data_IF_452954060808
#
_entry.id   IF_452954060808
#
_cell.length_a   1.000
_cell.length_b   1.000
_cell.length_c   1.000
_cell.angle_alpha   90.00
_cell.angle_beta   90.00
_cell.angle_gamma   90.00
#
_symmetry.space_group_name_H-M   'P 1'
#
loop_
_entity.id
_entity.type
_entity.pdbx_description
1 polymer ?
#
# COMPACT_ATOMS: atom_id res chain seq x y z
N UNK A 1 -74.20 -4.65 41.00
CA UNK A 1 -73.15 -3.30 39.88
C UNK A 1 -71.79 -4.11 40.11
N UNK A 2 -70.91 -3.81 38.62
CA UNK A 2 -69.93 -4.17 38.00
C UNK A 2 -69.13 -3.48 38.89
N UNK A 3 -67.34 -3.61 39.29
CA UNK A 3 -66.19 -3.40 38.27
C UNK A 3 -65.01 -4.37 38.76
N UNK A 4 -64.74 -5.25 37.61
CA UNK A 4 -63.88 -6.67 38.21
C UNK A 4 -62.43 -5.01 37.74
N UNK A 5 -61.67 -4.62 38.43
CA UNK A 5 -60.43 -3.82 37.69
C UNK A 5 -59.73 -5.19 37.11
N UNK A 6 -59.38 -5.35 35.40
CA UNK A 6 -58.31 -5.72 34.79
C UNK A 6 -57.22 -4.63 34.98
N UNK A 7 -55.87 -4.84 35.18
CA UNK A 7 -54.76 -4.26 35.40
C UNK A 7 -54.32 -4.73 34.03
N UNK A 8 -54.46 -3.90 33.00
CA UNK A 8 -53.61 -4.21 31.65
C UNK A 8 -52.22 -3.66 31.66
N UNK A 9 -51.43 -4.82 31.76
CA UNK A 9 -50.13 -4.87 31.59
C UNK A 9 -49.59 -4.42 30.09
N UNK A 10 -49.56 -3.15 30.25
CA UNK A 10 -48.98 -2.47 28.84
C UNK A 10 -47.70 -3.15 28.99
N UNK A 11 -46.77 -3.42 28.25
CA UNK A 11 -45.93 -4.21 28.39
C UNK A 11 -45.45 -3.37 26.41
N UNK A 12 -45.00 -2.00 26.59
CA UNK A 12 -44.19 -1.64 25.22
C UNK A 12 -42.92 -2.24 24.94
N UNK A 13 -43.01 -3.23 24.32
CA UNK A 13 -42.06 -3.79 23.46
C UNK A 13 -41.59 -2.40 22.45
N UNK A 14 -40.56 -1.50 22.96
CA UNK A 14 -40.15 -0.78 21.84
C UNK A 14 -39.23 -2.24 21.09
N UNK A 15 -39.37 -2.74 20.12
CA UNK A 15 -39.01 -3.87 19.42
C UNK A 15 -38.08 -2.14 18.39
N UNK A 16 -36.99 -1.60 18.88
CA UNK A 16 -36.59 -1.22 17.81
C UNK A 16 -36.69 -1.62 16.22
N UNK A 17 -37.69 -1.62 15.60
CA UNK A 17 -37.64 -1.91 14.11
C UNK A 17 -36.30 -1.02 13.68
N UNK A 18 -35.22 -1.56 13.35
CA UNK A 18 -34.02 -0.81 12.35
C UNK A 18 -34.92 -0.63 11.00
N UNK A 19 -35.27 0.37 10.84
CA UNK A 19 -36.14 0.97 9.54
C UNK A 19 -34.75 0.79 8.43
N UNK A 20 -35.38 0.20 7.17
CA UNK A 20 -34.14 0.00 6.10
C UNK A 20 -33.98 2.00 5.76
N UNK A 21 -32.49 2.24 5.75
CA UNK A 21 -31.81 3.43 5.43
C UNK A 21 -32.03 3.70 3.73
N UNK A 22 -32.31 4.61 3.77
CA UNK A 22 -32.16 5.46 2.46
C UNK A 22 -30.13 5.49 1.87
N UNK A 23 -30.23 5.94 0.82
CA UNK A 23 -28.78 5.98 0.16
C UNK A 23 -28.26 7.03 0.95
N UNK A 24 -28.94 8.46 1.02
CA UNK A 24 -28.57 9.49 1.88
C UNK A 24 -28.41 9.93 3.14
N UNK A 25 -29.26 8.74 4.10
CA UNK A 25 -29.17 8.35 5.31
C UNK A 25 -28.15 7.78 5.37
N UNK A 26 -27.35 6.59 5.13
CA UNK A 26 -26.39 6.12 4.67
C UNK A 26 -25.14 6.94 4.86
N UNK A 27 -25.02 7.73 3.22
CA UNK A 27 -24.06 8.44 3.16
C UNK A 27 -23.94 9.68 4.61
N UNK A 28 -25.47 10.24 5.03
CA UNK A 28 -24.40 11.08 5.72
C UNK A 28 -24.49 10.83 7.18
N UNK A 29 -24.57 9.52 7.54
CA UNK A 29 -24.39 8.90 9.20
C UNK A 29 -22.74 8.42 9.07
N UNK A 30 -22.71 7.57 7.96
CA UNK A 30 -21.38 7.07 7.81
C UNK A 30 -20.17 7.02 6.89
N UNK A 31 -20.16 7.95 5.73
CA UNK A 31 -19.07 8.98 5.22
C UNK A 31 -18.30 9.56 6.24
N UNK A 32 -18.39 10.17 6.90
CA UNK A 32 -17.46 10.28 8.26
C UNK A 32 -16.65 9.90 8.85
N UNK A 33 -16.52 8.43 8.94
CA UNK A 33 -16.08 7.76 9.14
C UNK A 33 -14.98 6.90 8.32
N UNK A 34 -14.77 7.35 6.87
CA UNK A 34 -14.32 6.95 5.62
C UNK A 34 -13.04 7.87 5.68
N UNK A 35 -12.15 7.16 5.19
CA UNK A 35 -10.95 7.95 5.06
C UNK A 35 -9.46 7.95 3.85
N UNK A 36 -9.35 8.76 3.27
CA UNK A 36 -8.56 8.42 2.11
C UNK A 36 -7.32 8.09 2.14
N UNK A 37 -6.49 6.86 2.06
CA UNK A 37 -5.51 6.18 2.59
C UNK A 37 -4.51 6.35 1.62
N UNK A 38 -3.48 7.42 1.92
CA UNK A 38 -2.14 7.82 0.71
C UNK A 38 -0.98 6.59 1.19
N UNK A 39 -0.63 5.85 0.42
CA UNK A 39 0.65 5.22 0.87
C UNK A 39 1.46 6.02 -0.72
N UNK A 40 2.47 5.98 0.11
CA UNK A 40 4.15 6.73 -0.50
C UNK A 40 5.36 5.42 -0.28
N UNK A 41 5.93 5.13 -0.89
CA UNK A 41 6.74 4.00 -0.92
C UNK A 41 7.58 3.48 -2.38
N UNK A 42 8.84 2.84 -2.44
CA UNK A 42 9.58 2.32 -2.78
C UNK A 42 10.16 0.95 -2.40
N UNK A 43 11.03 0.49 -3.24
CA UNK A 43 11.77 -1.29 -2.81
C UNK A 43 13.23 -1.09 -2.62
N UNK A 44 13.56 -1.44 -1.68
CA UNK A 44 15.30 -1.49 -1.45
C UNK A 44 15.63 -3.11 -1.27
N UNK A 45 16.62 -2.69 -2.34
CA UNK A 45 17.03 -4.56 -2.17
C UNK A 45 18.79 -4.30 -1.49
N UNK A 46 19.00 -4.56 -0.43
CA UNK A 46 19.88 -4.30 0.34
C UNK A 46 20.86 -5.63 0.57
N UNK A 47 22.30 -5.49 -0.36
CA UNK A 47 22.90 -6.78 -0.90
C UNK A 47 23.94 -6.65 0.14
N UNK A 48 24.15 -5.18 0.80
CA UNK A 48 25.63 -5.03 2.04
C UNK A 48 24.91 -4.04 2.85
N UNK A 49 25.88 -4.00 3.92
CA UNK A 49 25.65 -2.54 4.74
C UNK A 49 26.06 -0.82 3.89
N UNK A 50 26.52 -1.46 2.70
CA UNK A 50 27.22 -0.31 2.24
C UNK A 50 26.28 -0.45 0.65
N UNK A 51 26.02 -1.52 0.09
CA UNK A 51 25.16 -1.44 -0.96
C UNK A 51 23.74 -2.16 -1.12
N UNK A 52 23.09 -1.11 -1.68
CA UNK A 52 21.44 -0.84 -1.48
C UNK A 52 21.36 -0.96 -2.91
N UNK A 53 20.02 -0.96 -3.23
CA UNK A 53 19.00 -0.41 -4.92
C UNK A 53 17.99 0.08 -4.46
N UNK A 54 17.27 0.95 -5.47
CA UNK A 54 16.26 1.69 -5.00
C UNK A 54 15.45 1.39 -6.19
N UNK A 55 14.31 1.21 -5.97
CA UNK A 55 13.16 1.48 -7.46
C UNK A 55 11.95 0.97 -7.25
N UNK A 56 11.03 1.43 -8.01
CA UNK A 56 9.21 1.95 -7.48
C UNK A 56 8.59 0.85 -8.07
N UNK A 57 9.19 0.00 -9.00
CA UNK A 57 8.23 -1.09 -9.39
C UNK A 57 9.43 -1.75 -10.30
N UNK A 58 8.53 -3.22 -10.52
CA UNK A 58 9.65 -4.10 -11.40
C UNK A 58 8.91 -5.14 -12.26
N UNK A 59 8.52 -5.20 -13.43
CA UNK A 59 7.84 -6.19 -14.14
C UNK A 59 9.20 -6.97 -15.11
N UNK A 60 8.66 -8.22 -15.59
CA UNK A 60 9.91 -9.16 -16.09
C UNK A 60 9.96 -8.53 -17.82
N UNK A 61 8.79 -8.20 -18.53
CA UNK A 61 8.51 -7.18 -19.82
C UNK A 61 9.24 -5.96 -19.66
N UNK A 62 8.86 -5.19 -18.49
CA UNK A 62 9.11 -3.62 -18.81
C UNK A 62 10.50 -3.18 -18.14
N UNK A 63 11.00 -4.43 -16.99
CA UNK A 63 12.50 -4.25 -16.04
C UNK A 63 11.80 -3.09 -14.75
N UNK A 64 12.69 -2.57 -14.82
CA UNK A 64 12.57 -1.67 -13.25
C UNK A 64 12.29 -0.05 -13.49
N UNK A 65 10.80 0.09 -12.79
CA UNK A 65 11.00 1.91 -13.19
C UNK A 65 11.97 2.51 -11.97
N UNK A 66 11.78 3.67 -12.00
CA UNK A 66 12.86 4.40 -11.35
C UNK A 66 13.97 3.78 -10.12
N UNK A 67 14.54 2.87 -10.94
CA UNK A 67 16.33 1.95 -10.58
C UNK A 67 16.99 3.47 -10.48
N UNK A 68 17.41 3.36 -8.86
CA UNK A 68 18.43 4.18 -8.81
C UNK A 68 19.41 3.35 -7.09
N UNK A 69 21.08 3.39 -7.48
CA UNK A 69 21.86 2.83 -6.43
C UNK A 69 22.41 4.40 -5.58
N UNK A 70 21.02 5.57 -5.47
CA UNK A 70 21.46 6.52 -4.37
C UNK A 70 20.10 6.59 -3.75
N UNK A 71 20.01 6.61 -2.65
CA UNK A 71 19.10 6.40 -1.94
C UNK A 71 18.13 8.15 -2.14
N UNK A 72 18.84 9.44 -2.01
CA UNK A 72 18.13 10.20 -2.35
C UNK A 72 17.99 10.60 -3.89
N UNK A 73 18.44 9.95 -4.92
CA UNK A 73 17.68 10.41 -5.61
C UNK A 73 16.49 9.05 -5.77
N UNK A 74 16.20 8.64 -5.25
CA UNK A 74 14.46 7.61 -5.19
C UNK A 74 13.38 8.68 -5.28
N UNK A 75 12.58 8.60 -6.17
CA UNK A 75 11.33 9.24 -6.14
C UNK A 75 10.06 8.23 -5.77
N UNK A 76 9.84 8.32 -4.44
CA UNK A 76 8.55 7.21 -4.23
C UNK A 76 7.43 7.73 -5.05
N UNK A 77 6.75 6.20 -5.44
CA UNK A 77 5.07 6.48 -5.83
C UNK A 77 4.32 6.64 -4.89
N UNK A 78 3.18 6.94 -5.55
CA UNK A 78 1.77 7.74 -4.59
C UNK A 78 0.91 6.47 -5.34
N UNK A 79 -0.11 6.00 -4.52
CA UNK A 79 -0.63 5.23 -4.24
C UNK A 79 -1.96 5.79 -3.33
N UNK A 80 -3.42 5.33 -4.08
CA UNK A 80 -4.50 5.65 -2.76
C UNK A 80 -5.33 4.63 -3.17
N UNK A 81 -6.41 4.83 -1.31
CA UNK A 81 -6.97 3.81 -1.27
C UNK A 81 -7.95 4.09 -0.59
N UNK A 82 -9.06 3.27 0.03
CA UNK A 82 -10.22 3.93 1.16
C UNK A 82 -9.83 2.76 2.31
N UNK A 83 -10.19 3.77 3.85
CA UNK A 83 -9.92 3.09 4.91
C UNK A 83 -11.37 3.29 5.57
N UNK A 84 -11.83 3.34 6.76
CA UNK A 84 -12.75 3.37 7.64
C UNK A 84 -12.31 2.89 9.11
N UNK A 85 -12.83 3.79 9.99
CA UNK A 85 -12.61 3.47 11.56
C UNK A 85 -13.22 2.15 12.04
N UNK A 86 -12.32 1.46 12.98
CA UNK A 86 -13.05 0.23 13.65
C UNK A 86 -12.73 0.24 15.21
N UNK A 87 -11.95 0.91 15.47
CA UNK A 87 -11.93 1.13 16.73
C UNK A 87 -11.96 2.78 17.30
N UNK A 88 -12.02 3.30 18.67
CA UNK A 88 -11.88 4.52 19.18
C UNK A 88 -10.14 4.90 19.45
N UNK A 89 -9.35 4.21 19.15
CA UNK A 89 -7.36 3.66 19.11
C UNK A 89 -6.90 4.28 17.91
N UNK A 90 -7.94 4.80 16.97
CA UNK A 90 -7.35 5.77 15.69
C UNK A 90 -7.15 4.45 15.10
N UNK A 91 -7.04 2.83 14.60
CA UNK A 91 -7.54 2.03 14.36
C UNK A 91 -8.51 1.93 12.96
N UNK A 92 -8.14 1.57 11.65
CA UNK A 92 -8.49 2.08 10.38
C UNK A 92 -8.59 0.37 9.66
N UNK A 93 -9.49 0.17 8.84
CA UNK A 93 -9.50 -1.47 8.22
C UNK A 93 -9.61 -0.56 6.76
N UNK A 94 -8.81 -1.52 6.04
CA UNK A 94 -8.36 -1.32 4.41
C UNK A 94 -7.70 -2.34 3.83
N UNK A 95 -7.33 -3.01 2.70
CA UNK A 95 -7.20 -3.30 2.15
C UNK A 95 -5.23 -3.76 1.95
N UNK A 96 -4.98 -4.62 2.39
CA UNK A 96 -2.77 -4.97 2.16
C UNK A 96 -2.67 -4.06 1.38
N UNK A 97 -3.07 -4.54 0.05
CA UNK A 97 -2.36 -3.97 -1.51
C UNK A 97 -2.03 -2.04 -1.30
N UNK A 98 -3.45 -1.65 -0.61
CA UNK A 98 -3.05 -0.45 -0.53
C UNK A 98 -1.86 -0.06 0.40
N UNK A 99 -1.44 -0.29 0.77
CA UNK A 99 -0.93 -0.18 2.29
C UNK A 99 0.45 -1.00 1.89
N UNK A 100 0.57 -2.33 1.70
CA UNK A 100 1.89 -3.29 2.25
C UNK A 100 2.40 -3.49 0.99
N UNK A 101 3.49 -4.52 0.86
CA UNK A 101 3.93 -4.90 -0.58
C UNK A 101 3.20 -5.75 -1.42
N UNK A 102 2.78 -5.48 -2.78
CA UNK A 102 2.27 -6.42 -3.91
C UNK A 102 3.54 -7.71 -4.75
N UNK A 103 4.33 -7.28 -3.94
CA UNK A 103 5.61 -7.64 -4.98
C UNK A 103 5.65 -9.59 -4.06
N UNK A 104 4.98 -10.81 -4.77
CA UNK A 104 5.01 -12.10 -4.33
C UNK A 104 6.99 -12.39 -4.21
N UNK A 105 7.11 -13.45 -3.50
CA UNK A 105 8.19 -13.90 -2.82
C UNK A 105 9.83 -14.49 -4.19
N UNK A 106 8.33 -14.83 -5.30
CA UNK A 106 9.14 -15.41 -6.76
C UNK A 106 9.40 -13.56 -7.63
N UNK A 107 8.71 -12.72 -7.46
CA UNK A 107 9.05 -11.69 -8.25
C UNK A 107 10.31 -11.17 -7.52
N UNK A 108 10.19 -11.13 -5.89
CA UNK A 108 11.05 -10.20 -5.17
C UNK A 108 12.93 -11.21 -6.07
N UNK A 109 12.81 -12.46 -5.41
CA UNK A 109 13.62 -12.80 -5.76
C UNK A 109 14.03 -12.68 -7.41
N UNK A 110 13.30 -12.62 -8.42
CA UNK A 110 13.76 -12.30 -9.54
C UNK A 110 14.50 -10.76 -9.52
N UNK A 111 13.98 -9.48 -8.97
CA UNK A 111 13.93 -8.38 -8.83
C UNK A 111 15.70 -8.43 -8.29
N UNK A 112 15.50 -8.80 -7.18
CA UNK A 112 17.03 -9.22 -6.63
C UNK A 112 17.96 -9.92 -7.56
N UNK A 113 18.02 -10.48 -8.70
CA UNK A 113 18.85 -11.54 -9.23
C UNK A 113 18.96 -10.08 -10.35
N UNK A 114 17.89 -9.63 -10.70
CA UNK A 114 18.05 -8.64 -11.33
C UNK A 114 19.24 -7.51 -11.58
N UNK A 115 18.28 -6.65 -9.72
CA UNK A 115 19.63 -5.78 -9.26
C UNK A 115 21.47 -6.58 -9.49
N UNK A 116 21.29 -7.37 -9.06
CA UNK A 116 22.75 -7.61 -8.82
C UNK A 116 23.41 -8.28 -10.32
N UNK A 117 22.72 -8.42 -11.34
CA UNK A 117 23.52 -8.32 -12.29
C UNK A 117 23.77 -7.33 -13.32
N UNK A 118 22.68 -5.81 -12.58
CA UNK A 118 22.60 -4.72 -13.43
C UNK A 118 24.26 -3.91 -12.58
N UNK A 119 24.12 -4.14 -11.25
CA UNK A 119 25.17 -3.76 -10.59
C UNK A 119 26.73 -4.45 -11.27
N UNK A 120 26.54 -5.50 -11.47
CA UNK A 120 27.79 -6.59 -11.80
C UNK A 120 28.24 -5.75 -13.13
N UNK A 121 26.94 -5.47 -14.03
CA UNK A 121 27.49 -4.75 -15.53
C UNK A 121 27.83 -3.37 -15.00
N UNK A 122 27.39 -2.55 -14.36
CA UNK A 122 27.63 -1.61 -13.90
C UNK A 122 29.49 -0.83 -13.20
N UNK A 123 29.51 -2.02 -11.98
CA UNK A 123 30.82 -1.75 -12.11
C UNK A 123 32.20 -2.10 -12.48
N UNK A 124 31.40 -3.52 -13.68
CA UNK A 124 32.25 -3.49 -14.88
C UNK A 124 32.66 -2.88 -15.88
N UNK A 125 31.74 -1.80 -15.97
CA UNK A 125 31.71 -0.81 -16.59
C UNK A 125 32.50 0.49 -16.15
N UNK A 126 32.66 0.62 -15.12
CA UNK A 126 33.66 1.36 -14.39
C UNK A 126 34.79 1.19 -14.49
N UNK A 127 34.83 -0.40 -14.29
CA UNK A 127 36.83 -0.52 -13.63
C UNK A 127 37.14 -0.46 -15.27
N UNK A 128 36.54 -0.90 -16.31
CA UNK A 128 36.69 -1.03 -17.87
C UNK A 128 37.27 0.88 -18.14
N UNK A 129 36.25 1.42 -17.55
CA UNK A 129 36.91 2.79 -17.78
C UNK A 129 38.08 3.65 -17.23
N UNK A 130 38.27 2.78 -15.90
CA UNK A 130 39.50 2.68 -14.99
C UNK A 130 40.79 2.31 -15.86
N UNK A 131 40.17 1.21 -16.14
CA UNK A 131 41.47 0.42 -16.87
C UNK A 131 42.02 1.00 -18.67
N UNK A 132 41.10 1.82 -18.84
CA UNK A 132 41.62 2.91 -19.76
C UNK A 132 42.43 4.19 -19.75
N UNK A 133 41.90 4.84 -18.34
CA UNK A 133 42.80 6.00 -17.66
C UNK A 133 43.99 5.17 -17.37
N UNK A 134 44.20 3.95 -17.04
CA UNK A 134 45.24 3.64 -16.25
C UNK A 134 46.18 3.71 -17.32
N UNK A 135 45.52 3.09 -18.08
CA UNK A 135 46.81 2.95 -19.55
C UNK A 135 46.81 4.21 -20.16
N UNK A 136 46.26 5.20 -20.25
CA UNK A 136 46.66 6.73 -21.05
C UNK A 136 47.63 7.02 -20.06
N UNK A 137 47.52 7.48 -18.66
CA UNK A 137 48.79 8.00 -17.58
C UNK A 137 49.55 7.02 -17.77
N UNK A 138 49.71 5.65 -18.09
CA UNK A 138 51.03 5.08 -18.18
C UNK A 138 51.87 5.27 -19.55
N UNK A 139 51.13 5.57 -20.30
CA UNK A 139 51.55 5.82 -21.79
C UNK A 139 52.20 7.34 -22.31
N UNK A 140 51.37 8.34 -21.06
CA UNK A 140 51.70 9.49 -20.99
C UNK A 140 53.59 9.45 -20.13
N UNK A 141 53.32 8.87 -19.17
CA UNK A 141 54.45 8.81 -18.11
C UNK A 141 55.67 8.20 -19.11
N UNK A 142 55.86 7.28 -20.02
CA UNK A 142 56.77 6.29 -20.57
C UNK A 142 56.95 7.79 -21.32
N UNK A 143 56.92 8.13 -21.94
CA UNK A 143 57.43 9.87 -22.42
C UNK A 143 58.50 10.64 -21.50
N UNK A 144 58.06 10.71 -20.18
CA UNK A 144 59.11 11.50 -19.39
C UNK A 144 60.14 10.24 -18.96
N UNK A 145 60.04 8.90 -18.74
CA UNK A 145 60.94 8.01 -18.62
C UNK A 145 61.53 8.08 -19.22
N UNK A 146 61.26 7.82 -21.15
CA UNK A 146 62.67 7.74 -22.13
C UNK A 146 63.34 9.18 -22.26
N UNK A 147 62.94 9.97 -21.71
CA UNK A 147 63.50 11.38 -21.73
C UNK A 147 64.72 12.00 -20.48
N UNK A 148 64.81 11.23 -19.29
CA UNK A 148 64.84 10.81 -17.80
C UNK A 148 64.78 12.09 -17.58
N UNK A 149 63.24 13.06 -17.62
CA UNK A 149 62.88 13.78 -16.83
C UNK A 149 61.84 13.89 -15.66
N UNK A 150 61.92 13.53 -14.94
CA UNK A 150 61.05 13.85 -13.65
C UNK A 150 60.46 14.81 -12.79
N UNK A 151 59.43 15.94 -14.18
CA UNK A 151 59.17 16.98 -13.30
C UNK A 151 57.98 16.77 -12.14
N UNK A 152 57.28 18.10 -11.81
CA UNK A 152 56.39 18.16 -11.07
C UNK A 152 55.02 17.56 -11.56
N UNK A 153 54.86 17.64 -12.92
CA UNK A 153 53.79 16.85 -13.80
C UNK A 153 53.82 15.40 -13.85
N UNK A 154 55.30 15.05 -13.74
CA UNK A 154 55.56 13.46 -13.67
C UNK A 154 54.86 12.54 -12.33
N UNK A 155 55.20 13.23 -11.26
CA UNK A 155 54.64 13.47 -9.93
C UNK A 155 53.21 13.23 -9.35
N UNK A 156 52.63 14.31 -10.60
CA UNK A 156 51.16 14.28 -10.54
C UNK A 156 50.49 13.14 -11.16
N UNK A 157 51.30 12.89 -12.54
CA UNK A 157 50.67 11.42 -13.38
C UNK A 157 50.78 10.43 -12.37
N UNK A 158 52.02 10.16 -11.65
CA UNK A 158 52.33 9.31 -10.82
C UNK A 158 51.21 8.61 -9.27
N UNK A 159 50.91 10.13 -8.92
CA UNK A 159 49.61 10.49 -8.12
C UNK A 159 48.55 9.89 -8.19
N UNK A 160 47.82 10.04 -9.60
CA UNK A 160 46.74 9.75 -10.23
C UNK A 160 46.48 8.73 -10.43
N UNK A 161 47.86 7.83 -10.95
CA UNK A 161 47.81 6.52 -11.45
C UNK A 161 47.71 5.38 -9.81
N UNK A 162 48.19 5.79 -9.02
CA UNK A 162 47.85 5.07 -7.39
C UNK A 162 46.61 5.02 -7.00
N UNK A 163 45.72 6.89 -7.27
CA UNK A 163 44.87 6.54 -7.01
C UNK A 163 43.87 5.77 -8.33
N UNK A 164 44.08 5.96 -9.22
CA UNK A 164 43.14 5.08 -10.05
C UNK A 164 43.43 3.75 -9.73
N UNK A 165 44.29 2.97 -9.63
CA UNK A 165 44.85 1.78 -8.72
C UNK A 165 44.52 1.16 -7.71
N UNK A 166 44.22 2.14 -6.86
CA UNK A 166 43.60 1.82 -5.54
C UNK A 166 41.83 1.92 -6.09
N UNK A 167 40.78 2.48 -7.07
CA UNK A 167 39.68 2.74 -7.00
C UNK A 167 39.60 1.12 -8.08
N UNK A 168 40.31 1.24 -8.95
CA UNK A 168 40.11 -0.27 -9.72
C UNK A 168 40.34 -1.59 -8.72
N UNK A 169 41.30 -1.89 -7.77
CA UNK A 169 41.17 -2.64 -6.76
C UNK A 169 39.84 -2.31 -5.62
N UNK A 170 39.66 -2.00 -5.67
CA UNK A 170 37.60 -0.90 -5.03
C UNK A 170 36.61 -2.09 -5.94
N UNK A 171 36.66 -1.66 -7.12
CA UNK A 171 35.80 -2.03 -7.98
C UNK A 171 35.91 -3.69 -8.09
N UNK A 172 37.03 -3.93 -8.28
CA UNK A 172 37.67 -5.21 -8.66
C UNK A 172 36.62 -5.98 -7.17
N UNK A 173 37.02 -5.98 -5.81
CA UNK A 173 36.68 -6.57 -5.09
C UNK A 173 35.21 -6.49 -4.76
N UNK A 174 34.66 -5.50 -5.19
CA UNK A 174 33.21 -5.10 -5.35
C UNK A 174 32.55 -6.58 -6.58
N UNK A 175 32.91 -6.45 -7.62
CA UNK A 175 32.67 -7.59 -8.25
C UNK A 175 32.74 -8.73 -8.15
N UNK A 176 33.89 -9.15 -6.95
CA UNK A 176 34.19 -10.61 -6.91
C UNK A 176 33.11 -10.71 -5.96
N UNK A 177 32.40 -9.80 -4.95
CA UNK A 177 31.61 -9.86 -3.74
C UNK A 177 30.35 -10.20 -4.58
N UNK A 178 29.85 -9.40 -5.62
CA UNK A 178 28.58 -9.85 -6.32
C UNK A 178 28.35 -10.93 -6.73
N UNK A 179 29.62 -11.38 -7.58
CA UNK A 179 29.65 -12.59 -7.87
C UNK A 179 29.30 -14.00 -7.00
N UNK A 180 29.69 -13.60 -5.69
CA UNK A 180 29.61 -14.70 -5.14
C UNK A 180 28.43 -14.72 -3.98
N UNK A 181 27.72 -13.03 -4.09
CA UNK A 181 26.65 -12.87 -3.94
C UNK A 181 25.58 -14.24 -3.78
N UNK A 182 24.76 -14.81 -2.54
CA UNK A 182 23.64 -15.65 -2.22
C UNK A 182 22.18 -14.82 -2.27
N UNK A 183 21.77 -14.80 -3.53
CA UNK A 183 20.70 -14.31 -3.73
C UNK A 183 19.50 -14.08 -3.14
N UNK A 184 19.61 -15.58 -2.60
CA UNK A 184 18.04 -15.56 -1.71
C UNK A 184 17.94 -15.14 -0.49
N UNK A 185 19.23 -14.51 0.01
CA UNK A 185 19.61 -14.28 1.03
C UNK A 185 19.59 -13.04 1.41
N UNK A 186 19.68 -11.63 0.32
CA UNK A 186 19.93 -10.40 0.10
C UNK A 186 18.58 -9.96 0.70
N UNK A 187 18.21 -9.30 1.52
CA UNK A 187 16.81 -8.56 2.04
C UNK A 187 16.35 -7.52 0.78
N UNK A 188 14.82 -7.86 0.64
CA UNK A 188 13.99 -6.70 0.11
C UNK A 188 12.75 -6.14 1.17
N UNK A 189 12.58 -5.15 0.91
CA UNK A 189 11.68 -4.27 2.02
C UNK A 189 10.84 -3.81 0.98
N UNK A 190 9.84 -3.18 1.50
CA UNK A 190 8.83 -2.32 1.00
C UNK A 190 8.85 -1.13 1.54
N UNK A 191 9.49 -0.38 1.51
CA UNK A 191 9.90 0.92 2.12
C UNK A 191 8.68 2.10 2.15
N UNK A 192 7.96 2.32 2.95
CA UNK A 192 6.54 2.85 2.73
C UNK A 192 6.07 4.31 3.81
N UNK A 193 5.70 4.74 3.64
CA UNK A 193 4.90 6.09 4.69
C UNK A 193 3.65 5.93 4.38
N UNK A 194 2.62 5.74 4.98
CA UNK A 194 0.92 5.36 4.78
C UNK A 194 0.63 6.43 6.38
N UNK A 195 -0.73 7.05 5.29
CA UNK A 195 -1.26 8.50 6.10
C UNK A 195 -2.51 8.41 5.54
N UNK A 196 -3.35 9.51 5.83
CA UNK A 196 -4.56 9.27 5.32
C UNK A 196 -5.37 10.89 5.80
N UNK A 197 -5.85 10.83 4.75
CA UNK A 197 -6.85 12.43 4.94
C UNK A 197 -8.47 12.45 5.51
N UNK A 198 -9.10 12.70 5.96
CA UNK A 198 -10.48 12.80 6.51
C UNK A 198 -11.60 13.14 5.07
N UNK A 199 -12.55 12.64 5.43
CA UNK A 199 -13.42 13.19 4.66
C UNK A 199 -13.84 14.52 4.74
N UNK A 200 -14.20 15.13 3.79
CA UNK A 200 -14.64 16.56 3.27
C UNK A 200 -13.63 17.59 4.02
N UNK A 201 -12.17 17.10 4.01
CA UNK A 201 -11.06 18.05 4.13
C UNK A 201 -10.35 18.66 2.61
N UNK A 202 -10.14 19.77 3.13
CA UNK A 202 -8.97 20.00 1.89
C UNK A 202 -7.92 19.92 1.97
N UNK A 203 -7.18 19.15 1.88
CA UNK A 203 -5.89 18.96 0.85
C UNK A 203 -5.39 19.98 0.06
N UNK A 204 -4.17 20.33 0.44
CA UNK A 204 -3.53 21.26 -0.40
C UNK A 204 -2.42 21.12 -0.49
N UNK A 205 -1.37 20.18 0.39
CA UNK A 205 -0.23 19.24 0.55
C UNK A 205 -0.06 18.46 1.13
N UNK A 206 1.08 17.84 1.26
CA UNK A 206 1.05 16.39 2.04
C UNK A 206 1.28 16.32 3.12
N UNK A 207 1.44 17.56 3.65
CA UNK A 207 1.46 17.85 5.31
C UNK A 207 0.23 17.96 5.89
N UNK A 208 -1.19 18.15 5.13
CA UNK A 208 -2.37 18.15 5.49
C UNK A 208 -2.81 16.45 5.52
N UNK A 209 -2.20 15.51 5.67
CA UNK A 209 -1.83 14.03 5.70
C UNK A 209 -1.46 13.32 7.36
N UNK A 210 -2.48 12.56 8.20
CA UNK A 210 -2.03 12.42 9.09
C UNK A 210 -1.39 11.37 8.94
N UNK A 211 -0.48 10.93 9.91
CA UNK A 211 0.62 9.52 9.47
C UNK A 211 -0.02 8.58 10.10
N UNK A 212 0.05 7.38 9.81
CA UNK A 212 -0.23 5.89 10.26
C UNK A 212 0.98 5.29 10.33
N UNK A 213 0.79 4.09 11.03
CA UNK A 213 1.56 2.81 11.17
C UNK A 213 0.75 1.74 10.79
N UNK A 214 1.24 0.44 10.04
CA UNK A 214 0.67 -0.55 10.01
C UNK A 214 0.48 -1.34 10.92
N UNK A 215 -0.50 -2.13 11.56
CA UNK A 215 -1.02 -2.51 12.82
C UNK A 215 -0.60 -3.78 12.68
N UNK A 216 -1.49 -4.38 11.41
CA UNK A 216 -1.67 -6.16 11.30
C UNK A 216 -1.92 -5.96 9.68
N UNK A 217 -2.16 -7.08 9.24
CA UNK A 217 -1.87 -7.51 8.19
C UNK A 217 -2.18 -9.03 7.80
N UNK A 218 -3.07 -9.53 6.76
CA UNK A 218 -3.99 -10.68 5.98
C UNK A 218 -3.49 -10.51 4.87
N UNK A 219 -1.92 -10.70 4.00
CA UNK A 219 -1.78 -10.58 2.91
C UNK A 219 -2.39 -11.87 2.16
N UNK A 220 -3.31 -12.95 2.56
CA UNK A 220 -3.94 -13.91 2.06
C UNK A 220 -5.52 -13.47 1.52
N UNK A 221 -6.22 -12.77 2.14
CA UNK A 221 -6.75 -12.41 2.31
C UNK A 221 -7.23 -10.62 2.07
N UNK A 222 -5.84 -10.37 1.70
CA UNK A 222 -5.88 -8.58 1.23
C UNK A 222 -6.27 -7.92 2.08
N UNK A 223 -6.24 -8.04 3.45
CA UNK A 223 -6.66 -6.97 4.46
C UNK A 223 -5.54 -6.59 5.70
N UNK A 224 -5.42 -4.93 5.82
CA UNK A 224 -4.82 -4.46 6.51
C UNK A 224 -5.65 -3.70 7.48
N UNK A 225 -4.60 -3.34 8.91
CA UNK A 225 -4.87 -2.64 9.75
C UNK A 225 -4.34 -1.63 10.44
N UNK A 226 -4.22 -0.27 9.94
CA UNK A 226 -3.46 1.08 10.15
C UNK A 226 -3.69 1.64 11.22
N UNK A 227 -2.95 2.40 11.84
CA UNK A 227 -3.03 2.63 12.48
C UNK A 227 -2.72 4.51 13.49
N UNK A 228 -3.28 5.08 13.38
CA UNK A 228 -3.10 6.69 13.76
C UNK A 228 -1.73 6.75 14.64
N UNK A 229 -0.75 7.11 14.16
CA UNK A 229 0.27 7.60 15.35
C UNK A 229 -0.28 7.61 16.88
N UNK A 230 -1.30 8.76 17.12
CA UNK A 230 -1.64 9.32 18.04
C UNK A 230 -2.65 7.93 19.04
N UNK A 231 -3.06 6.95 18.40
CA UNK A 231 -3.86 6.26 18.63
C UNK A 231 -4.78 6.63 18.71
N UNK A 232 -6.08 7.32 18.68
CA UNK A 232 -6.91 8.47 19.40
C UNK A 232 -7.51 8.58 17.90
N UNK A 233 -9.08 7.85 18.15
CA UNK A 233 -9.98 8.41 16.79
C UNK A 233 -10.46 9.38 17.16
N UNK A 234 -10.94 10.53 15.85
CA UNK A 234 -11.37 11.60 16.78
C UNK A 234 -12.79 11.47 17.00
N UNK A 235 -13.33 12.40 17.83
CA UNK A 235 -14.68 12.61 18.70
C UNK A 235 -16.06 12.37 17.27
N UNK A 236 -15.56 13.03 16.40
CA UNK A 236 -16.71 13.44 15.14
C UNK A 236 -16.90 12.64 14.32
N UNK A 237 -16.25 11.21 14.41
CA UNK A 237 -15.74 10.35 13.10
C UNK A 237 -16.36 8.85 13.62
N UNK A 238 -17.05 8.68 12.87
CA UNK A 238 -17.94 7.54 12.97
C UNK A 238 -17.20 6.01 13.05
N UNK A 239 -17.41 5.14 13.81
CA UNK A 239 -16.68 3.85 13.90
C UNK A 239 -17.32 2.89 13.82
N UNK A 240 -17.40 2.48 12.82
CA UNK A 240 -17.93 1.09 12.19
C UNK A 240 -17.71 -0.21 13.21
N UNK A 241 -19.05 -0.71 13.07
CA UNK A 241 -19.02 -1.78 14.47
C UNK A 241 -18.51 -3.28 13.36
N UNK A 242 -17.97 -4.22 13.65
CA UNK A 242 -17.56 -5.13 13.08
C UNK A 242 -18.70 -6.33 13.82
N UNK A 243 -19.28 -7.09 12.99
CA UNK A 243 -20.35 -7.58 13.54
C UNK A 243 -19.77 -9.21 14.36
N UNK A 244 -20.56 -10.21 15.33
CA UNK A 244 -19.62 -11.08 15.64
C UNK A 244 -20.37 -11.89 14.63
N UNK A 245 -21.69 -12.12 14.19
CA UNK A 245 -21.97 -13.02 12.77
C UNK A 245 -22.20 -12.00 10.90
N UNK A 246 -21.63 -12.73 10.54
CA UNK A 246 -22.00 -12.17 9.04
C UNK A 246 -23.50 -11.86 9.02
N UNK A 247 -23.70 -10.65 8.98
CA UNK A 247 -25.17 -9.95 8.96
C UNK A 247 -25.67 -10.51 7.73
N UNK A 248 -25.51 -11.15 6.28
CA UNK A 248 -25.70 -11.46 5.30
C UNK A 248 -26.12 -13.63 5.99
N UNK A 249 -25.18 -14.05 6.70
CA UNK A 249 -25.77 -15.59 7.18
C UNK A 249 -26.58 -15.27 8.16
N UNK A 250 -26.73 -14.56 8.76
CA UNK A 250 -27.76 -14.23 10.41
C UNK A 250 -29.07 -14.42 10.46
N UNK A 251 -29.74 -13.75 9.19
CA UNK A 251 -31.13 -13.27 9.41
C UNK A 251 -32.00 -14.58 8.37
N UNK A 252 -32.82 -14.82 9.21
CA UNK A 252 -33.79 -15.72 9.02
C UNK A 252 -34.15 -16.57 7.33
N UNK A 253 -35.39 -17.62 7.54
CA UNK A 253 -35.99 -18.70 6.62
C UNK A 253 -35.98 -18.19 5.19
N UNK A 254 -35.69 -16.80 5.51
CA UNK A 254 -36.18 -16.03 3.51
C UNK A 254 -34.34 -15.38 3.73
N UNK A 255 -33.14 -15.99 3.29
CA UNK A 255 -32.01 -15.42 2.52
C UNK A 255 -31.80 -13.94 2.11
N UNK A 256 -30.65 -13.10 2.62
CA UNK A 256 -30.47 -11.96 2.50
C UNK A 256 -30.72 -11.82 0.71
N UNK A 257 -32.02 -11.66 0.91
CA UNK A 257 -32.38 -11.44 -0.87
C UNK A 257 -31.42 -11.24 -2.07
N UNK A 258 -31.23 -11.97 -2.90
CA UNK A 258 -30.37 -11.50 -3.82
C UNK A 258 -30.54 -10.14 -3.94
N UNK A 259 -31.47 -9.76 -3.99
CA UNK A 259 -31.72 -8.23 -4.37
C UNK A 259 -31.53 -6.75 -3.03
N UNK A 260 -30.93 -7.38 -1.98
CA UNK A 260 -30.84 -6.49 -0.57
C UNK A 260 -30.29 -5.72 -1.43
N UNK A 261 -30.11 -4.30 -1.28
CA UNK A 261 -29.08 -3.15 -1.57
C UNK A 261 -28.03 -2.79 -0.15
N UNK A 262 -26.92 -2.36 -0.85
CA UNK A 262 -25.51 -2.77 -0.20
C UNK A 262 -25.11 -1.45 -1.01
N UNK A 263 -24.22 -0.47 0.12
CA UNK A 263 -24.04 0.69 -0.54
C UNK A 263 -22.12 0.80 -0.05
N UNK A 264 -21.49 1.07 -0.92
CA UNK A 264 -20.19 1.19 -0.60
C UNK A 264 -19.99 2.65 -0.36
N UNK A 265 -18.86 2.94 0.41
CA UNK A 265 -18.80 4.21 1.12
C UNK A 265 -17.07 4.60 0.47
N UNK A 266 -16.61 5.27 -0.23
CA UNK A 266 -15.11 5.60 -0.67
C UNK A 266 -14.95 6.41 -1.17
N UNK A 267 -13.43 6.50 -1.60
CA UNK A 267 -12.89 7.70 -2.47
C UNK A 267 -12.64 6.99 -4.33
N UNK A 268 -13.89 7.41 -4.77
CA UNK A 268 -14.16 6.50 -6.28
C UNK A 268 -13.69 7.38 -7.25
N UNK A 269 -12.63 8.36 -7.59
CA UNK A 269 -12.13 9.18 -8.11
C UNK A 269 -10.87 8.87 -8.51
N UNK A 270 -9.88 8.09 -7.16
CA UNK A 270 -8.29 8.02 -7.25
C UNK A 270 -7.46 9.14 -7.12
N UNK A 271 -7.02 9.13 -7.92
CA UNK A 271 -5.57 10.50 -7.62
C UNK A 271 -6.09 11.63 -7.77
N UNK A 272 -7.22 11.53 -8.36
CA UNK A 272 -7.69 13.11 -9.11
C UNK A 272 -8.73 13.72 -7.89
N UNK A 273 -8.67 13.19 -6.99
CA UNK A 273 -9.30 13.89 -5.74
C UNK A 273 -8.29 14.46 -4.99
N UNK A 274 -7.60 14.00 -4.46
CA UNK A 274 -6.31 14.95 -3.77
C UNK A 274 -5.94 15.76 -4.31
N UNK A 275 -6.09 16.40 -5.34
CA UNK A 275 -5.62 17.79 -5.76
C UNK A 275 -6.36 18.86 -6.63
N UNK A 276 -7.96 18.43 -6.33
CA UNK A 276 -8.55 19.41 -6.32
C UNK A 276 -9.21 20.36 -5.65
N UNK A 277 -9.35 21.68 -5.93
CA UNK A 277 -9.99 22.96 -4.89
C UNK A 277 -11.13 22.26 -4.52
N UNK A 278 -11.91 20.83 -4.94
CA UNK A 278 -13.52 20.99 -4.21
C UNK A 278 -13.10 19.69 -2.64
N UNK A 279 -11.88 19.49 -2.13
CA UNK A 279 -11.65 19.20 -1.01
C UNK A 279 -11.77 17.57 -1.67
N UNK A 280 -11.27 16.55 -0.58
CA UNK A 280 -11.36 15.48 -0.60
C UNK A 280 -12.77 14.84 -0.12
N UNK A 281 -13.75 14.09 -0.93
CA UNK A 281 -14.94 13.71 -0.65
C UNK A 281 -15.08 11.94 -1.05
N UNK A 282 -15.68 11.32 0.02
CA UNK A 282 -16.26 10.44 -0.30
C UNK A 282 -17.53 10.13 -1.15
N UNK A 283 -17.98 9.38 -2.30
CA UNK A 283 -18.77 8.69 -2.41
C UNK A 283 -19.49 7.44 -2.33
N UNK A 284 -20.71 7.49 -2.04
CA UNK A 284 -21.86 6.64 -1.77
C UNK A 284 -22.04 5.90 -3.02
N UNK A 285 -21.92 4.87 -3.20
CA UNK A 285 -22.46 3.91 -4.39
C UNK A 285 -23.87 2.54 -4.05
N UNK A 286 -24.44 2.21 -4.94
CA UNK A 286 -25.26 1.39 -4.15
C UNK A 286 -25.43 0.12 -5.77
N UNK A 287 -25.58 -1.07 -5.11
CA UNK A 287 -25.89 -2.48 -5.94
C UNK A 287 -26.26 -3.20 -4.78
N UNK A 288 -26.05 -4.57 -5.25
CA UNK A 288 -26.61 -5.87 -4.80
C UNK A 288 -25.65 -6.80 -5.30
N UNK A 289 -25.50 -8.07 -3.76
CA UNK A 289 -24.83 -9.12 -4.05
C UNK A 289 -25.61 -10.05 -5.35
N UNK A 290 -24.63 -9.90 -6.23
CA UNK A 290 -24.75 -11.22 -7.44
C UNK A 290 -24.59 -12.41 -7.24
N UNK A 291 -23.30 -12.84 -6.30
CA UNK A 291 -23.07 -14.54 -5.96
C UNK A 291 -22.37 -13.74 -4.14
N UNK A 292 -22.78 -15.04 -3.92
CA UNK A 292 -21.89 -15.48 -2.45
C UNK A 292 -20.90 -16.91 -3.29
N UNK A 293 -19.12 -16.74 -3.02
CA UNK A 293 -18.67 -17.69 -3.54
C UNK A 293 -17.85 -17.90 -1.97
N UNK A 294 -18.44 -18.40 -0.79
CA UNK A 294 -18.00 -19.11 0.60
C UNK A 294 -16.66 -18.03 1.06
N UNK A 295 -15.74 -17.32 0.09
CA UNK A 295 -14.57 -16.67 0.54
C UNK A 295 -14.72 -14.88 0.32
N UNK A 296 -15.85 -14.59 -0.47
CA UNK A 296 -16.06 -13.18 -0.91
C UNK A 296 -17.37 -13.09 -1.47
N UNK A 297 -18.30 -11.81 -1.54
CA UNK A 297 -19.42 -11.57 -2.12
C UNK A 297 -18.82 -11.29 -3.67
N UNK A 298 -19.68 -11.38 -4.88
CA UNK A 298 -19.45 -10.70 -5.86
C UNK A 298 -20.44 -9.67 -5.93
N UNK A 299 -20.65 -8.46 -6.03
CA UNK A 299 -21.74 -7.39 -6.44
C UNK A 299 -21.49 -6.49 -7.69
N UNK A 300 -22.80 -5.46 -7.14
CA UNK A 300 -22.78 -5.20 -9.08
C UNK A 300 -22.88 -3.53 -8.81
N UNK A 301 -22.01 -3.65 -7.40
CA UNK A 301 -21.82 -1.80 -7.40
C UNK A 301 -20.22 -1.56 -8.34
N UNK A 302 -20.40 -0.56 -8.95
CA UNK A 302 -19.49 -0.31 -9.42
C UNK A 302 -18.16 0.14 -8.69
N UNK A 303 -16.76 -0.43 -9.11
CA UNK A 303 -15.46 -0.38 -8.44
C UNK A 303 -14.45 0.72 -9.43
N UNK A 304 -14.15 2.43 -8.77
CA UNK A 304 -13.51 3.05 -9.43
C UNK A 304 -12.32 3.14 -8.33
N UNK A 305 -11.17 3.62 -9.67
CA UNK A 305 -9.95 3.64 -8.84
C UNK A 305 -9.78 4.38 -7.49
N UNK A 306 -9.53 4.32 -6.41
CA UNK A 306 -9.18 4.15 -5.24
C UNK A 306 -10.84 4.00 -4.48
N UNK A 307 -11.46 3.10 -4.71
CA UNK A 307 -12.61 2.74 -3.73
C UNK A 307 -12.11 0.87 -2.99
N UNK A 308 -10.85 0.49 -3.27
CA UNK A 308 -10.08 -0.65 -2.39
C UNK A 308 -10.25 -0.04 -0.87
N UNK A 309 -10.44 -1.08 -0.31
CA UNK A 309 -10.33 -0.63 1.29
C UNK A 309 -11.89 0.18 1.72
N UNK A 310 -12.75 0.27 0.82
CA UNK A 310 -14.28 1.08 1.37
C UNK A 310 -14.85 0.11 2.22
N UNK A 311 -15.76 0.08 3.17
CA UNK A 311 -16.44 -0.53 3.89
C UNK A 311 -18.00 -0.07 3.36
N UNK A 312 -18.44 -1.62 3.08
CA UNK A 312 -19.60 -1.75 2.08
C UNK A 312 -21.01 -2.63 3.43
N UNK A 313 -21.89 -1.64 3.57
CA UNK A 313 -22.87 -1.65 4.06
C UNK A 313 -23.97 -2.22 3.84
N UNK A 314 -25.22 -3.05 4.62
CA UNK A 314 -26.91 -3.64 4.44
C UNK A 314 -27.10 -1.98 4.39
N UNK A 315 -28.74 -2.06 4.30
CA UNK A 315 -29.51 -0.91 4.77
C UNK A 315 -29.67 -0.58 5.85
N UNK A 316 -29.50 -1.36 7.06
CA UNK A 316 -29.48 -0.99 8.42
C UNK A 316 -27.71 -0.51 9.14
N UNK A 317 -26.99 -0.16 8.05
CA UNK A 317 -25.58 0.19 8.30
C UNK A 317 -24.83 -1.18 9.11
N UNK A 318 -25.27 -2.28 8.92
CA UNK A 318 -24.32 -3.33 9.50
C UNK A 318 -23.19 -3.68 8.23
N UNK A 319 -21.89 -3.81 8.65
CA UNK A 319 -20.66 -4.34 8.17
C UNK A 319 -20.93 -4.94 7.24
N UNK A 320 -20.80 -5.69 5.64
CA UNK A 320 -21.02 -6.71 5.54
C UNK A 320 -19.71 -7.32 4.77
N UNK A 321 -18.89 -6.47 3.76
CA UNK A 321 -17.60 -6.49 3.00
C UNK A 321 -16.79 -5.10 3.13
N UNK A 322 -15.38 -5.80 2.88
CA UNK A 322 -14.58 -4.40 2.32
C UNK A 322 -13.84 -4.97 1.01
N UNK A 323 -14.17 -3.79 -0.03
CA UNK A 323 -14.41 -3.41 -1.08
C UNK A 323 -12.81 -4.00 -1.53
N UNK A 324 -12.78 -4.87 -2.51
CA UNK A 324 -11.70 -5.37 -2.95
C UNK A 324 -11.70 -5.18 -4.72
N UNK A 325 -10.83 -4.39 -5.38
CA UNK A 325 -10.57 -3.54 -7.22
C UNK A 325 -9.26 -4.93 -7.11
N UNK A 326 -10.22 -6.19 -7.29
CA UNK A 326 -8.72 -7.16 -7.46
C UNK A 326 -8.59 -7.23 -9.28
N UNK A 327 -6.96 -7.77 -9.34
CA UNK A 327 -6.46 -7.39 -10.41
C UNK A 327 -7.22 -7.87 -11.64
N UNK A 328 -8.05 -8.64 -11.90
CA UNK A 328 -8.80 -9.27 -12.80
C UNK A 328 -10.63 -8.88 -12.54
N UNK A 329 -10.87 -8.13 -12.57
CA UNK A 329 -11.94 -7.28 -13.14
C UNK A 329 -12.70 -7.33 -14.00
N UNK A 330 -13.26 -8.59 -14.34
CA UNK A 330 -14.33 -8.83 -14.93
C UNK A 330 -15.26 -7.78 -14.99
N UNK A 331 -15.61 -7.43 -16.42
CA UNK A 331 -16.31 -6.34 -16.63
C UNK A 331 -17.83 -6.11 -15.95
N UNK A 332 -18.17 -5.52 -15.08
CA UNK A 332 -19.39 -5.12 -14.64
C UNK A 332 -19.29 -5.91 -12.60
N UNK A 333 -18.33 -6.38 -12.75
CA UNK A 333 -18.34 -7.26 -10.92
C UNK A 333 -17.07 -6.80 -10.23
N UNK A 334 -17.69 -6.34 -8.83
CA UNK A 334 -16.85 -6.00 -7.87
C UNK A 334 -16.68 -7.29 -7.01
N UNK A 335 -15.90 -7.25 -6.56
CA UNK A 335 -15.67 -8.44 -5.25
C UNK A 335 -15.39 -7.61 -3.26
N UNK A 336 -16.35 -7.87 -3.15
CA UNK A 336 -15.65 -7.74 -1.30
C UNK A 336 -15.45 -9.12 -0.45
N UNK A 337 -14.26 -8.34 0.46
CA UNK A 337 -13.99 -9.08 1.57
C UNK A 337 -15.20 -9.81 2.40
N UNK A 338 -15.25 -10.69 2.68
CA UNK A 338 -16.94 -10.56 4.06
C UNK A 338 -16.04 -10.54 5.34
N UNK A 339 -17.24 -9.75 6.01
CA UNK A 339 -16.17 -8.87 7.29
C UNK A 339 -15.93 -9.90 7.90
N UNK A 340 -15.88 -10.93 8.23
CA UNK A 340 -15.84 -12.11 9.28
C UNK A 340 -14.05 -12.32 9.18
N UNK A 341 -13.56 -12.06 7.86
CA UNK A 341 -12.11 -11.84 8.18
C UNK A 341 -11.67 -10.90 8.21
N UNK A 342 -11.77 -9.41 8.10
CA UNK A 342 -11.88 -8.38 9.11
C UNK A 342 -11.75 -9.08 10.81
N UNK A 343 -12.45 -9.46 11.28
CA UNK A 343 -13.14 -9.76 12.61
C UNK A 343 -11.76 -11.23 12.73
N UNK A 344 -11.55 -11.97 11.59
CA UNK A 344 -10.41 -12.80 12.25
C UNK A 344 -8.83 -12.25 12.36
N UNK A 345 -8.62 -11.26 11.69
CA UNK A 345 -7.49 -10.32 12.03
C UNK A 345 -7.53 -9.24 12.99
N UNK A 346 -8.48 -8.85 13.38
CA UNK A 346 -8.91 -8.59 14.88
C UNK A 346 -8.29 -9.17 15.64
N UNK A 347 -9.02 -10.17 15.71
CA UNK A 347 -8.84 -11.17 17.03
C UNK A 347 -7.90 -11.92 17.40
N UNK A 348 -6.46 -11.98 16.15
CA UNK A 348 -5.44 -12.10 16.20
C UNK A 348 -4.04 -11.54 16.70
N UNK A 349 -4.59 -9.67 17.21
CA UNK A 349 -3.53 -9.11 17.54
C UNK A 349 -3.72 -9.33 18.98
#
# INVERSE_FOLDING_TARGET
MRKKYICIIVAALFGFISCNKSESDINEEYSNGVVLVQNMGYYEVKISDELSAYFTDYSEEEGFSNLSFDKDSIVAVTSFGTGFFISDKGEIATNNHVVGSMVSEKQALKAKNRVVSALKNYVRSVYNELENAYSEITGEMLAYILTDTYTSDYRELENAKSLCENYMNEYSTTYDYLCNVDVSSVDFEYVNNISIAYNDEYVTSSSDFVSCVLKAADVENDLAIIQLKNKKTPEDKYIFEIPDEDPVETKSLFYPGKNDKLFMIGFNLGTNLALTKEGVRSQCTTGTISQDRGSNYLYSIPSLPGSSGSPVVNQKGELIAINFAGINSTQNFNYGIKVKYLRELINKQ
#
